data_IF_171737752349
#
_entry.id   IF_171737752349
#
_cell.length_a   1.000
_cell.length_b   1.000
_cell.length_c   1.000
_cell.angle_alpha   90.00
_cell.angle_beta   90.00
_cell.angle_gamma   90.00
#
_symmetry.space_group_name_H-M   'P 1'
#
loop_
_entity.id
_entity.type
_entity.pdbx_description
1 polymer ?
#
# COMPACT_ATOMS: atom_id res chain seq x y z
N UNK A 1 36.05 50.45 -49.20
CA UNK A 1 35.96 48.92 -49.46
C UNK A 1 35.74 48.12 -48.31
N UNK A 2 34.10 48.09 -48.19
CA UNK A 2 33.03 46.96 -47.83
C UNK A 2 33.72 45.58 -46.89
N UNK A 3 33.67 45.43 -45.76
CA UNK A 3 33.85 44.39 -45.19
C UNK A 3 32.32 43.95 -44.38
N UNK A 4 31.96 42.77 -44.89
CA UNK A 4 30.94 42.51 -44.38
C UNK A 4 30.63 41.71 -43.21
N UNK A 5 29.95 42.20 -41.86
CA UNK A 5 29.60 41.59 -40.99
C UNK A 5 28.57 39.97 -41.12
N UNK A 6 29.07 39.00 -40.94
CA UNK A 6 28.01 37.51 -40.50
C UNK A 6 27.28 37.27 -39.69
N UNK A 7 26.20 37.74 -39.07
CA UNK A 7 25.22 37.67 -37.98
C UNK A 7 25.55 35.71 -37.54
N UNK A 8 26.16 35.31 -36.53
CA UNK A 8 25.19 34.10 -36.09
C UNK A 8 24.05 34.75 -35.87
N UNK A 9 22.95 33.55 -36.12
CA UNK A 9 21.68 33.49 -35.68
C UNK A 9 21.90 33.29 -33.58
N UNK A 10 21.01 33.35 -32.72
CA UNK A 10 20.89 32.88 -31.66
C UNK A 10 19.81 31.92 -31.66
N UNK A 11 20.19 30.72 -30.80
CA UNK A 11 19.49 29.56 -30.65
C UNK A 11 17.63 29.95 -30.12
N UNK A 12 16.82 30.11 -30.65
CA UNK A 12 15.16 29.97 -30.01
C UNK A 12 15.43 28.76 -28.76
N UNK A 13 15.14 30.23 -27.73
CA UNK A 13 14.00 29.04 -26.56
C UNK A 13 13.63 28.51 -26.65
N UNK A 14 13.64 27.04 -26.53
CA UNK A 14 12.49 26.06 -26.50
C UNK A 14 11.65 25.54 -25.60
N UNK A 15 10.48 25.58 -25.62
CA UNK A 15 9.25 25.89 -24.90
C UNK A 15 9.37 24.98 -23.77
N UNK A 16 9.35 25.32 -22.56
CA UNK A 16 9.45 24.87 -21.18
C UNK A 16 8.26 24.34 -21.50
N UNK A 17 7.55 23.16 -21.25
CA UNK A 17 6.56 21.88 -21.29
C UNK A 17 5.95 22.68 -19.77
N UNK A 18 5.39 23.25 -19.50
CA UNK A 18 4.43 23.24 -18.11
C UNK A 18 3.89 21.80 -17.33
N UNK A 19 4.69 21.02 -16.58
CA UNK A 19 3.84 20.10 -15.55
C UNK A 19 3.04 20.92 -15.22
N UNK A 20 1.84 20.46 -15.48
CA UNK A 20 0.14 20.87 -14.85
C UNK A 20 0.45 20.18 -14.21
N UNK A 21 0.51 20.99 -12.31
CA UNK A 21 0.12 20.78 -11.29
C UNK A 21 -1.42 20.99 -11.41
N UNK A 22 -2.37 19.82 -10.85
CA UNK A 22 -3.44 19.88 -10.59
C UNK A 22 -3.76 21.09 -9.12
N UNK A 23 -4.83 21.79 -9.98
CA UNK A 23 -5.59 22.76 -8.92
C UNK A 23 -5.53 21.99 -7.51
N UNK A 24 -5.52 22.52 -6.89
CA UNK A 24 -5.75 22.07 -5.35
C UNK A 24 -6.86 21.16 -5.40
N UNK A 25 -8.21 22.34 -5.89
CA UNK A 25 -9.65 21.46 -6.07
C UNK A 25 -9.56 19.98 -6.93
N UNK A 26 -8.89 19.31 -7.28
CA UNK A 26 -8.69 18.68 -8.49
C UNK A 26 -8.07 17.35 -7.68
N UNK A 27 -7.07 17.99 -7.03
CA UNK A 27 -6.20 16.81 -5.96
C UNK A 27 -7.49 16.50 -5.19
N UNK A 28 -7.78 17.44 -4.20
CA UNK A 28 -8.90 16.93 -3.42
C UNK A 28 -10.09 16.12 -3.36
N UNK A 29 -10.54 16.76 -4.80
CA UNK A 29 -11.53 15.86 -5.46
C UNK A 29 -11.55 14.90 -5.70
N UNK A 30 -10.78 14.31 -6.25
CA UNK A 30 -9.87 13.24 -6.62
C UNK A 30 -9.60 12.09 -5.45
N UNK A 31 -9.34 12.50 -4.45
CA UNK A 31 -9.09 11.77 -3.16
C UNK A 31 -10.45 11.71 -2.57
N UNK A 32 -11.61 12.60 -2.55
CA UNK A 32 -13.27 12.13 -1.95
C UNK A 32 -13.82 10.87 -2.77
N UNK A 33 -13.45 10.74 -4.38
CA UNK A 33 -13.93 9.32 -5.07
C UNK A 33 -13.22 8.87 -4.76
N UNK A 34 -11.71 8.23 -4.39
CA UNK A 34 -10.94 7.23 -4.00
C UNK A 34 -11.80 7.01 -2.62
N UNK A 35 -12.30 7.72 -1.53
CA UNK A 35 -12.76 7.25 -0.16
C UNK A 35 -14.13 7.26 -0.33
N UNK A 36 -14.78 7.62 -1.45
CA UNK A 36 -16.39 6.49 -2.22
C UNK A 36 -16.15 5.70 -2.40
N UNK A 37 -14.96 5.57 -3.60
CA UNK A 37 -14.81 4.03 -4.07
C UNK A 37 -14.33 2.92 -2.88
N UNK A 38 -13.44 3.28 -2.16
CA UNK A 38 -13.39 2.42 -1.31
C UNK A 38 -14.10 1.84 -0.18
N UNK A 39 -15.42 2.92 -0.22
CA UNK A 39 -16.50 2.51 0.71
C UNK A 39 -17.52 1.74 -0.18
N UNK A 40 -17.46 1.60 -1.17
CA UNK A 40 -18.74 1.19 -2.23
C UNK A 40 -18.01 -0.03 -2.77
N UNK A 41 -17.10 -0.47 -2.66
CA UNK A 41 -16.23 -1.91 -3.15
C UNK A 41 -15.83 -2.69 -1.78
N UNK A 42 -15.61 -2.10 -0.73
CA UNK A 42 -15.56 -2.83 0.20
C UNK A 42 -16.82 -2.96 0.66
N UNK A 43 -18.36 -2.48 0.95
CA UNK A 43 -18.83 -3.27 0.96
C UNK A 43 -19.76 -4.01 0.14
N UNK A 44 -19.47 -3.94 -1.09
CA UNK A 44 -20.56 -5.06 -1.79
C UNK A 44 -19.27 -5.49 -2.78
N UNK A 45 -18.13 -5.47 -2.74
CA UNK A 45 -17.35 -5.89 -3.65
C UNK A 45 -17.08 -4.94 -4.72
N UNK A 46 -15.92 -5.64 -5.45
CA UNK A 46 -15.40 -5.23 -6.71
C UNK A 46 -17.21 -4.90 -8.01
N UNK A 47 -17.51 -6.32 -8.14
CA UNK A 47 -18.64 -6.74 -9.12
C UNK A 47 -20.13 -6.11 -8.98
N UNK A 48 -19.85 -5.79 -7.68
CA UNK A 48 -21.77 -5.23 -7.29
C UNK A 48 -21.39 -3.76 -7.18
N UNK A 49 -20.56 -3.42 -6.45
CA UNK A 49 -20.33 -1.73 -6.47
C UNK A 49 -20.51 -1.25 -7.86
N UNK A 50 -20.86 0.09 -7.83
CA UNK A 50 -21.41 1.08 -8.93
C UNK A 50 -20.81 1.86 -9.07
N UNK A 51 -19.84 2.69 -10.54
CA UNK A 51 -19.65 3.34 -10.30
C UNK A 51 -20.21 4.94 -10.31
N UNK A 52 -21.85 4.83 -10.44
CA UNK A 52 -22.68 5.44 -10.11
C UNK A 52 -23.41 6.12 -8.90
N UNK A 53 -23.13 5.01 -7.85
CA UNK A 53 -23.01 4.90 -6.38
C UNK A 53 -22.18 5.90 -5.61
N UNK A 54 -20.66 5.69 -6.53
CA UNK A 54 -19.71 6.25 -6.42
C UNK A 54 -19.85 7.72 -6.39
N UNK A 55 -20.54 8.04 -7.83
CA UNK A 55 -20.61 9.50 -8.43
C UNK A 55 -21.79 10.31 -7.21
N UNK A 56 -22.88 9.87 -7.08
CA UNK A 56 -23.76 9.96 -5.57
C UNK A 56 -23.27 10.40 -4.43
N UNK A 57 -22.20 9.54 -4.12
CA UNK A 57 -21.57 10.02 -2.41
C UNK A 57 -20.77 11.13 -3.00
N UNK A 58 -19.96 11.52 -3.77
CA UNK A 58 -19.35 12.88 -3.99
C UNK A 58 -20.24 13.63 -4.63
N UNK A 59 -21.54 13.75 -4.69
CA UNK A 59 -22.35 15.10 -5.47
C UNK A 59 -21.76 15.11 -6.43
N UNK A 60 -21.27 14.27 -7.88
CA UNK A 60 -20.81 14.56 -9.45
C UNK A 60 -21.67 13.24 -10.28
N UNK A 61 -21.42 13.25 -11.52
CA UNK A 61 -22.28 12.70 -12.71
C UNK A 61 -20.71 11.27 -12.42
N UNK A 62 -21.57 10.36 -13.13
CA UNK A 62 -21.09 9.03 -13.27
C UNK A 62 -20.07 9.44 -14.46
N UNK A 63 -20.21 9.97 -15.50
CA UNK A 63 -19.40 10.81 -16.25
C UNK A 63 -17.80 11.61 -15.68
N UNK A 64 -18.60 12.66 -14.81
CA UNK A 64 -17.37 13.21 -13.67
C UNK A 64 -16.46 12.16 -13.55
N UNK A 65 -16.79 10.82 -13.12
CA UNK A 65 -15.84 9.88 -12.27
C UNK A 65 -14.95 9.23 -13.42
N UNK A 66 -15.52 9.20 -14.63
CA UNK A 66 -14.77 8.44 -15.48
C UNK A 66 -14.09 9.06 -16.42
N UNK A 67 -14.39 10.87 -16.29
CA UNK A 67 -13.36 11.30 -16.38
C UNK A 67 -11.89 11.67 -15.44
N UNK A 68 -12.07 11.48 -14.04
CA UNK A 68 -11.37 11.75 -13.58
C UNK A 68 -10.33 9.87 -13.50
N UNK A 69 -10.88 8.58 -13.80
CA UNK A 69 -10.11 7.88 -13.77
C UNK A 69 -10.66 6.59 -15.07
N UNK A 70 -11.04 7.18 -15.77
CA UNK A 70 -11.16 6.76 -17.42
C UNK A 70 -12.13 5.14 -17.49
N UNK A 71 -12.17 4.30 -16.02
CA UNK A 71 -12.66 3.14 -16.23
C UNK A 71 -12.94 2.78 -14.44
N UNK A 72 -13.77 1.49 -14.40
CA UNK A 72 -13.95 0.57 -13.17
C UNK A 72 -13.01 0.37 -12.36
N UNK A 73 -12.20 -0.31 -13.40
CA UNK A 73 -11.02 -0.98 -13.02
C UNK A 73 -9.78 -0.01 -12.75
N UNK A 74 -9.92 1.12 -13.40
CA UNK A 74 -8.69 2.51 -13.05
C UNK A 74 -9.00 3.09 -11.85
N UNK A 75 -9.85 2.92 -11.31
CA UNK A 75 -10.71 3.46 -10.16
C UNK A 75 -10.60 2.95 -9.03
N UNK A 76 -11.14 1.03 -8.91
CA UNK A 76 -10.15 -0.20 -8.20
C UNK A 76 -9.08 0.18 -7.91
N UNK A 77 -7.89 0.18 -9.01
CA UNK A 77 -6.70 0.27 -8.49
C UNK A 77 -5.84 1.22 -7.85
N UNK A 78 -6.59 2.70 -8.44
CA UNK A 78 -6.34 3.80 -7.83
C UNK A 78 -6.59 4.28 -6.74
N UNK A 79 -7.82 3.33 -6.35
CA UNK A 79 -7.98 3.21 -4.58
C UNK A 79 -7.91 2.87 -3.97
N UNK A 80 -7.34 1.50 -4.19
CA UNK A 80 -6.27 0.79 -3.82
C UNK A 80 -4.80 1.28 -3.19
N UNK A 81 -4.45 1.71 -4.31
CA UNK A 81 -2.89 2.53 -4.02
C UNK A 81 -3.34 3.71 -2.95
N UNK A 82 -4.44 4.55 -3.58
CA UNK A 82 -4.49 5.39 -2.42
C UNK A 82 -4.74 5.16 -0.85
N UNK A 83 -5.43 4.17 -0.31
CA UNK A 83 -5.26 3.43 0.40
C UNK A 83 -3.93 2.93 1.39
N UNK A 84 -2.80 2.73 0.57
CA UNK A 84 -1.43 2.17 0.41
C UNK A 84 -0.73 3.51 1.15
N UNK A 85 -0.72 4.88 0.47
CA UNK A 85 -0.98 5.85 0.78
C UNK A 85 -0.67 6.31 1.87
N UNK A 86 -2.47 6.32 2.08
CA UNK A 86 -3.05 7.07 4.01
C UNK A 86 -2.21 6.04 4.60
N UNK A 87 -1.94 4.61 4.81
CA UNK A 87 -1.17 3.80 5.83
C UNK A 87 0.25 4.58 5.51
N UNK A 88 1.28 5.50 5.02
CA UNK A 88 2.38 5.87 5.02
C UNK A 88 2.40 7.15 5.43
N UNK A 89 1.53 7.81 5.28
CA UNK A 89 1.13 9.54 5.49
C UNK A 89 1.72 10.12 6.60
N UNK A 90 1.60 9.53 7.82
CA UNK A 90 2.28 9.57 8.97
C UNK A 90 4.13 9.34 8.97
N UNK A 91 4.49 8.70 8.11
CA UNK A 91 5.90 8.28 8.14
C UNK A 91 6.48 9.54 7.61
N UNK A 92 8.04 9.88 8.47
CA UNK A 92 8.51 11.24 7.56
C UNK A 92 9.19 10.38 6.11
N UNK A 93 9.22 11.09 5.08
CA UNK A 93 9.38 10.87 3.79
C UNK A 93 8.91 9.89 3.48
N UNK A 94 7.17 9.84 3.59
CA UNK A 94 6.41 8.61 3.20
C UNK A 94 6.55 7.13 2.50
N UNK A 95 7.70 6.42 3.53
CA UNK A 95 8.17 5.10 3.02
C UNK A 95 8.21 4.42 4.24
N UNK A 96 8.25 2.87 3.57
CA UNK A 96 8.11 1.80 4.91
C UNK A 96 9.67 2.09 5.76
N UNK A 97 10.09 2.22 6.59
CA UNK A 97 11.18 1.76 7.66
C UNK A 97 11.91 0.42 7.36
N UNK A 98 13.25 0.54 7.55
CA UNK A 98 13.69 -0.98 7.04
C UNK A 98 14.08 -1.26 8.99
N UNK A 99 14.29 -3.06 8.77
CA UNK A 99 14.86 -3.22 10.26
C UNK A 99 13.92 -3.41 11.31
N UNK A 100 14.21 -3.31 12.42
CA UNK A 100 13.55 -3.46 13.93
C UNK A 100 12.22 -2.42 13.57
N UNK A 101 12.56 -1.32 12.94
CA UNK A 101 11.34 -0.42 12.59
C UNK A 101 10.28 -0.24 11.86
N UNK A 102 10.75 -1.24 10.76
CA UNK A 102 9.66 -2.19 9.59
C UNK A 102 8.36 -2.40 11.11
N UNK A 103 8.81 -3.21 12.06
CA UNK A 103 8.01 -4.31 13.10
C UNK A 103 7.00 -3.20 13.65
N UNK A 104 7.63 -1.97 14.00
CA UNK A 104 7.09 -1.00 14.76
C UNK A 104 6.15 -0.37 14.06
N UNK A 105 6.58 -0.24 13.24
CA UNK A 105 5.45 0.01 11.80
C UNK A 105 4.15 -0.55 11.96
N UNK A 106 4.63 -2.01 11.56
CA UNK A 106 3.46 -2.73 11.00
C UNK A 106 2.64 -2.84 12.55
N UNK A 107 3.31 -2.89 13.82
CA UNK A 107 2.31 -2.52 15.13
C UNK A 107 1.18 -1.01 15.11
N UNK A 108 2.24 -0.18 14.38
CA UNK A 108 1.41 1.03 14.77
C UNK A 108 0.03 0.78 13.81
N UNK A 109 0.48 0.42 12.29
CA UNK A 109 -0.47 0.06 11.33
C UNK A 109 -2.01 -0.59 11.85
N UNK A 110 -1.51 -1.58 12.54
CA UNK A 110 -2.93 -2.35 13.41
C UNK A 110 -3.30 -1.11 14.16
N UNK A 111 -2.87 -0.68 15.15
CA UNK A 111 -3.68 -0.16 15.90
C UNK A 111 -4.71 1.16 15.33
N UNK A 112 -3.83 1.71 14.00
CA UNK A 112 -4.53 2.71 13.43
C UNK A 112 -5.81 2.11 12.41
N UNK A 113 -5.55 0.93 12.52
CA UNK A 113 -6.43 -0.31 11.39
C UNK A 113 -7.63 -0.80 12.62
N UNK A 114 -7.54 -0.45 13.66
CA UNK A 114 -9.00 -0.32 14.99
C UNK A 114 -9.56 0.17 14.41
N UNK A 115 -9.04 1.79 14.21
CA UNK A 115 -10.24 3.12 14.21
C UNK A 115 -10.75 3.11 12.75
N UNK A 116 -10.41 2.57 11.54
CA UNK A 116 -10.59 2.87 10.50
C UNK A 116 -10.84 1.63 9.84
N UNK A 117 -11.98 0.80 10.24
CA UNK A 117 -13.08 -0.17 10.03
C UNK A 117 -13.37 -0.35 8.38
N UNK A 118 -13.66 0.96 7.77
CA UNK A 118 -14.07 1.07 6.21
C UNK A 118 -13.22 0.39 5.63
N UNK A 119 -11.68 1.07 5.62
CA UNK A 119 -10.79 1.04 4.98
C UNK A 119 -10.06 -0.21 4.78
N UNK A 120 -9.86 -1.09 6.47
CA UNK A 120 -9.50 -2.36 7.01
C UNK A 120 -10.64 -2.98 6.11
N UNK A 121 -12.00 -3.24 5.54
CA UNK A 121 -12.78 -3.96 5.32
C UNK A 121 -12.71 -3.99 4.16
N UNK A 122 -12.10 -2.50 3.38
CA UNK A 122 -12.44 -2.40 1.83
C UNK A 122 -10.99 -3.08 1.13
N UNK A 123 -9.84 -3.22 2.05
CA UNK A 123 -8.78 -4.31 1.66
C UNK A 123 -9.24 -5.74 1.43
N UNK A 124 -9.74 -5.93 2.75
CA UNK A 124 -10.06 -7.61 3.31
C UNK A 124 -10.54 -7.80 1.68
N UNK A 125 -11.57 -7.59 1.90
CA UNK A 125 -12.68 -7.69 0.73
C UNK A 125 -11.96 -7.68 -1.11
N UNK A 126 -11.31 -7.03 -1.02
CA UNK A 126 -10.54 -6.71 -2.27
C UNK A 126 -9.57 -7.70 -2.86
N UNK A 127 -8.68 -7.69 -1.68
CA UNK A 127 -7.73 -8.65 -1.10
C UNK A 127 -8.03 -10.33 -1.64
N UNK A 128 -9.53 -10.32 -1.09
CA UNK A 128 -9.85 -11.82 -1.39
C UNK A 128 -10.46 -11.91 -2.32
N UNK A 129 -11.35 -11.03 -3.33
CA UNK A 129 -11.88 -11.12 -4.26
C UNK A 129 -11.11 -11.23 -5.43
N UNK A 130 -9.28 -10.82 -5.05
CA UNK A 130 -8.46 -10.74 -5.70
C UNK A 130 -7.76 -12.26 -6.73
N UNK A 131 -8.09 -13.11 -5.51
CA UNK A 131 -7.85 -14.45 -6.01
C UNK A 131 -8.62 -15.06 -6.81
N UNK A 132 -9.98 -14.26 -7.28
CA UNK A 132 -10.69 -15.53 -8.82
C UNK A 132 -10.13 -14.78 -9.82
N UNK A 133 -10.03 -15.93 -10.67
CA UNK A 133 -9.70 -15.55 -12.27
C UNK A 133 -10.11 -14.31 -12.68
N UNK A 134 -9.52 -13.68 -13.51
CA UNK A 134 -9.50 -12.25 -14.64
C UNK A 134 -10.20 -11.22 -13.34
N UNK A 135 -10.05 -11.23 -12.17
CA UNK A 135 -10.24 -10.49 -11.24
C UNK A 135 -9.30 -8.82 -11.52
N UNK A 136 -9.60 -7.86 -11.75
CA UNK A 136 -8.32 -6.53 -12.08
C UNK A 136 -7.66 -6.07 -11.23
N UNK A 137 -7.88 -6.51 -9.70
CA UNK A 137 -7.08 -6.46 -8.91
C UNK A 137 -5.95 -7.32 -8.74
N UNK A 138 -5.97 -8.51 -9.54
CA UNK A 138 -5.37 -9.72 -9.41
C UNK A 138 -3.79 -9.44 -8.97
N UNK A 139 -3.12 -8.92 -10.16
CA UNK A 139 -2.02 -8.40 -10.40
C UNK A 139 -1.56 -7.37 -9.52
N UNK A 140 -1.94 -6.67 -9.28
CA UNK A 140 -1.92 -5.44 -8.10
C UNK A 140 -1.43 -6.20 -6.72
N UNK A 141 -2.68 -7.01 -5.99
CA UNK A 141 -2.45 -7.84 -4.65
C UNK A 141 -1.50 -8.84 -4.91
N UNK A 142 -1.00 -8.82 -6.37
CA UNK A 142 0.29 -10.06 -6.26
C UNK A 142 1.33 -9.27 -6.13
N UNK A 143 1.63 -8.53 -6.86
CA UNK A 143 3.57 -7.72 -6.98
C UNK A 143 3.18 -6.65 -5.52
N UNK A 144 1.59 -6.39 -4.83
CA UNK A 144 2.10 -6.66 -3.50
C UNK A 144 2.18 -7.07 -2.26
N UNK A 145 1.85 -8.29 -2.28
CA UNK A 145 2.77 -9.47 -1.76
C UNK A 145 3.81 -9.51 -2.13
N UNK A 146 4.40 -9.78 -3.36
CA UNK A 146 5.63 -9.81 -3.44
C UNK A 146 6.72 -8.67 -3.14
N UNK A 147 6.44 -7.56 -2.99
CA UNK A 147 6.84 -6.12 -2.51
C UNK A 147 7.43 -6.31 -0.68
N UNK A 148 6.07 -6.31 -0.38
CA UNK A 148 5.82 -6.27 1.07
C UNK A 148 6.71 -8.07 1.54
N UNK A 149 6.70 -8.86 0.86
CA UNK A 149 7.22 -9.86 1.60
C UNK A 149 8.98 -9.67 1.52
N UNK A 150 9.30 -9.41 0.56
CA UNK A 150 10.77 -8.48 0.18
C UNK A 150 11.06 -7.78 1.31
N UNK A 151 10.38 -6.78 1.64
CA UNK A 151 10.49 -5.49 2.59
C UNK A 151 10.91 -6.26 3.75
N UNK A 152 9.88 -7.22 4.44
CA UNK A 152 9.89 -7.84 5.56
C UNK A 152 10.81 -8.92 5.82
N UNK A 153 11.11 -9.43 4.87
CA UNK A 153 12.49 -10.53 4.87
C UNK A 153 13.53 -9.60 5.05
N UNK A 154 14.17 -8.12 4.45
CA UNK A 154 14.94 -7.82 4.08
C UNK A 154 15.22 -7.17 6.19
N UNK A 155 13.90 -6.60 6.43
CA UNK A 155 14.03 -6.23 7.49
C UNK A 155 14.16 -7.64 8.90
N UNK A 156 13.91 -8.62 8.84
CA UNK A 156 13.87 -9.52 9.31
C UNK A 156 15.80 -9.86 9.30
N UNK A 157 16.19 -10.04 8.02
CA UNK A 157 17.54 -10.30 8.00
C UNK A 157 18.39 -9.45 9.02
N UNK A 158 18.12 -8.01 8.44
CA UNK A 158 18.80 -6.87 9.48
C UNK A 158 19.11 -7.17 10.61
N UNK A 159 17.32 -7.62 11.55
CA UNK A 159 17.14 -7.83 12.89
C UNK A 159 18.22 -8.53 13.43
N UNK A 160 18.54 -10.00 12.58
CA UNK A 160 19.08 -11.37 12.88
C UNK A 160 20.46 -11.23 12.78
N UNK A 161 21.37 -10.26 12.13
CA UNK A 161 22.62 -9.92 11.47
C UNK A 161 22.93 -8.63 12.62
N UNK A 162 22.35 -8.01 13.05
CA UNK A 162 22.36 -6.87 14.23
C UNK A 162 22.19 -7.79 15.62
N UNK A 163 21.55 -8.61 16.17
CA UNK A 163 21.39 -9.32 17.00
C UNK A 163 22.53 -10.36 17.50
N UNK A 164 23.05 -10.64 15.68
CA UNK A 164 24.44 -11.11 15.64
C UNK A 164 25.58 -10.83 16.68
N UNK A 165 25.65 -9.53 16.18
CA UNK A 165 27.16 -8.67 16.07
C UNK A 165 27.64 -8.95 14.74
N UNK A 166 27.30 -9.36 13.74
CA UNK A 166 28.14 -9.95 12.53
C UNK A 166 27.46 -9.99 10.98
N UNK A 167 27.72 -8.96 10.83
CA UNK A 167 27.19 -9.07 9.56
C UNK A 167 27.16 -9.74 8.13
N UNK A 168 28.38 -10.69 8.27
CA UNK A 168 28.74 -11.95 8.10
C UNK A 168 28.24 -13.17 8.55
N UNK A 169 27.33 -12.90 8.76
CA UNK A 169 26.68 -14.49 9.74
C UNK A 169 26.25 -15.30 8.56
N UNK A 170 26.30 -16.60 8.79
CA UNK A 170 25.57 -17.21 7.30
C UNK A 170 23.74 -17.54 8.18
N UNK A 171 23.45 -16.64 7.46
CA UNK A 171 21.20 -16.46 7.70
C UNK A 171 20.76 -17.53 6.30
N UNK A 172 19.46 -17.80 7.23
CA UNK A 172 19.21 -19.25 6.48
C UNK A 172 17.83 -18.29 5.63
N UNK A 173 18.03 -18.14 4.62
CA UNK A 173 16.94 -17.37 3.94
C UNK A 173 14.96 -17.48 3.71
N UNK A 174 15.14 -19.20 3.55
CA UNK A 174 13.96 -19.49 3.71
C UNK A 174 13.24 -19.71 5.20
N UNK A 175 14.11 -19.50 6.11
CA UNK A 175 13.50 -19.04 7.27
C UNK A 175 12.97 -17.37 7.53
N UNK A 176 13.55 -16.88 6.70
CA UNK A 176 13.25 -15.56 6.55
C UNK A 176 11.85 -15.18 5.73
N UNK A 177 11.80 -15.89 4.51
CA UNK A 177 11.26 -15.90 3.65
C UNK A 177 9.44 -16.24 4.14
N UNK A 178 9.86 -17.98 4.69
CA UNK A 178 8.48 -18.16 5.53
C UNK A 178 8.27 -17.41 6.69
N UNK A 179 8.70 -16.56 7.80
CA UNK A 179 8.36 -15.63 8.61
C UNK A 179 7.69 -14.67 7.83
N UNK A 180 8.38 -13.90 6.84
CA UNK A 180 7.63 -12.78 6.36
C UNK A 180 6.19 -12.97 6.01
N UNK A 181 6.07 -14.36 4.66
CA UNK A 181 4.59 -14.55 4.61
C UNK A 181 3.73 -15.33 5.87
N UNK A 182 4.75 -15.43 6.49
CA UNK A 182 3.89 -15.31 8.28
C UNK A 182 2.80 -14.35 8.79
N UNK A 183 3.99 -13.33 8.96
CA UNK A 183 3.78 -12.36 9.41
C UNK A 183 2.51 -11.46 8.35
N UNK A 184 2.74 -11.34 7.43
CA UNK A 184 1.47 -10.73 6.28
C UNK A 184 0.37 -12.03 6.86
N UNK A 185 0.60 -13.43 6.66
CA UNK A 185 -1.04 -13.79 6.85
C UNK A 185 -1.62 -13.76 8.14
N UNK A 186 -0.78 -13.61 9.19
CA UNK A 186 -1.69 -13.43 10.46
C UNK A 186 -2.41 -12.28 10.43
N UNK A 187 -1.63 -10.77 9.68
CA UNK A 187 -2.01 -9.85 9.82
C UNK A 187 -3.19 -9.74 8.94
N UNK A 188 -3.41 -10.31 8.18
CA UNK A 188 -4.70 -10.16 7.30
C UNK A 188 -5.79 -11.14 7.80
N UNK A 189 -5.16 -12.51 8.46
CA UNK A 189 -6.36 -12.85 9.39
C UNK A 189 -6.84 -12.71 10.49
N UNK A 190 -6.46 -11.86 11.02
CA UNK A 190 -6.32 -10.96 12.42
C UNK A 190 -7.60 -10.02 12.07
N UNK A 191 -7.34 -9.44 11.05
CA UNK A 191 -8.41 -8.37 10.38
C UNK A 191 -9.62 -8.69 10.16
N UNK A 192 -9.53 -9.92 9.08
CA UNK A 192 -10.94 -10.82 9.09
C UNK A 192 -11.75 -10.87 10.07
N UNK A 193 -11.09 -11.51 11.33
CA UNK A 193 -11.49 -11.95 12.52
C UNK A 193 -11.96 -10.88 12.77
N UNK A 194 -11.35 -9.74 12.78
CA UNK A 194 -12.04 -8.17 13.70
C UNK A 194 -13.37 -7.51 13.24
N UNK A 195 -12.81 -7.44 11.96
CA UNK A 195 -14.09 -7.45 11.15
C UNK A 195 -15.16 -8.31 11.10
N UNK A 196 -15.22 -9.27 11.57
CA UNK A 196 -16.19 -10.52 12.04
C UNK A 196 -16.86 -10.03 13.10
N UNK A 197 -15.83 -10.18 14.49
CA UNK A 197 -16.47 -9.62 15.61
C UNK A 197 -15.21 -8.97 16.59
N UNK A 198 -15.40 -7.44 16.15
CA UNK A 198 -14.47 -6.91 17.13
C UNK A 198 -14.67 -7.03 18.78
N UNK A 199 -15.24 -7.48 19.32
CA UNK A 199 -15.89 -7.70 20.72
C UNK A 199 -14.35 -8.92 21.40
N UNK A 200 -14.43 -9.70 20.22
CA UNK A 200 -13.17 -11.11 20.21
C UNK A 200 -12.41 -10.94 19.98
N UNK A 201 -11.81 -10.15 19.60
CA UNK A 201 -10.36 -10.05 18.49
C UNK A 201 -9.40 -8.36 19.10
N UNK A 202 -8.84 -7.67 19.70
CA UNK A 202 -8.42 -6.94 19.69
C UNK A 202 -7.07 -6.92 18.69
N UNK A 203 -7.42 -6.26 17.81
CA UNK A 203 -6.85 -5.98 16.55
C UNK A 203 -5.14 -5.93 16.69
N UNK A 204 -4.97 -4.98 17.28
CA UNK A 204 -3.84 -4.14 17.62
C UNK A 204 -3.14 -5.16 18.80
N UNK A 205 -3.34 -5.45 19.51
CA UNK A 205 -2.60 -6.78 20.82
C UNK A 205 -2.35 -7.79 20.16
N UNK A 206 -2.86 -8.41 19.38
CA UNK A 206 -2.84 -9.66 18.66
C UNK A 206 -2.42 -9.34 17.98
N UNK A 207 -1.97 -8.47 17.09
CA UNK A 207 -1.11 -8.36 16.08
C UNK A 207 0.32 -8.53 16.75
N UNK A 208 0.21 -7.56 17.49
CA UNK A 208 2.10 -7.35 17.83
C UNK A 208 2.44 -8.47 18.81
N UNK A 209 1.31 -9.40 19.53
CA UNK A 209 2.14 -10.60 20.21
C UNK A 209 1.81 -11.82 18.59
N UNK A 210 1.78 -11.75 17.72
CA UNK A 210 2.26 -12.45 16.70
C UNK A 210 3.29 -12.06 15.97
N UNK A 211 3.34 -10.92 15.68
CA UNK A 211 4.63 -10.35 15.15
C UNK A 211 6.22 -10.41 16.15
N UNK A 212 5.99 -10.34 17.22
CA UNK A 212 6.61 -10.58 18.13
C UNK A 212 7.04 -12.07 18.33
N UNK A 213 6.29 -12.91 18.70
CA UNK A 213 6.03 -14.52 19.03
C UNK A 213 7.62 -15.18 17.28
N UNK A 214 6.81 -14.50 15.83
CA UNK A 214 7.24 -14.95 14.85
C UNK A 214 8.89 -14.14 15.01
N UNK A 215 8.92 -12.91 15.48
CA UNK A 215 10.42 -12.32 15.47
C UNK A 215 11.36 -13.28 16.03
N UNK A 216 10.69 -13.88 17.69
CA UNK A 216 11.56 -14.53 18.46
C UNK A 216 12.29 -15.58 17.71
N UNK A 217 11.20 -16.51 17.54
CA UNK A 217 11.27 -17.73 16.40
C UNK A 217 12.26 -17.55 15.33
N UNK A 218 11.85 -16.57 14.96
CA UNK A 218 13.31 -15.96 13.80
C UNK A 218 14.93 -16.22 13.84
N UNK A 219 14.53 -15.40 15.09
CA UNK A 219 15.98 -15.03 15.93
C UNK A 219 16.87 -15.88 16.23
N UNK A 220 15.81 -17.21 16.37
CA UNK A 220 16.14 -18.81 17.46
C UNK A 220 16.94 -19.51 15.97
N UNK A 221 16.35 -19.26 15.24
CA UNK A 221 16.18 -20.65 14.18
C UNK A 221 16.84 -20.08 12.64
N UNK A 222 17.09 -18.67 12.45
CA UNK A 222 17.70 -18.21 11.21
C UNK A 222 19.17 -18.36 11.24
N UNK A 223 19.79 -18.56 12.40
CA UNK A 223 21.46 -18.44 12.19
C UNK A 223 21.41 -20.11 12.13
N UNK A 224 22.39 -20.27 11.09
CA UNK A 224 23.23 -21.44 10.73
C UNK A 224 24.29 -21.61 11.97
N UNK A 225 24.41 -22.68 12.24
CA UNK A 225 25.57 -23.28 13.26
C UNK A 225 26.69 -23.30 12.70
#
# INVERSE_FOLDING_TARGET
MTGARTGIPEPSAGGGGRVHRPRAGTAQRRDEILRAALRTFGSKGYHNGSLAEVADQVGITHAGVLHHFGSKDQLLIAALEFRDRVDVEHLEGQHIPGGIDLFRHLRLTARLNAERRGIVQAYSVLTGEAVTEGHPASDWVRNRFTVLRGEITEALRAVVLDDAGDESADVDEAVLERAASAIIAVMDGLQNQWLLDPDAVDLADSTAFAIEAILESTRATARRR
#
